data_IF_044158430915
#
_entry.id   IF_044158430915
#
_cell.length_a   1.000
_cell.length_b   1.000
_cell.length_c   1.000
_cell.angle_alpha   90.00
_cell.angle_beta   90.00
_cell.angle_gamma   90.00
#
_symmetry.space_group_name_H-M   'P 1'
#
loop_
_entity.id
_entity.type
_entity.pdbx_description
1 polymer ?
#
# COMPACT_ATOMS: atom_id res chain seq x y z
N UNK A 1 -8.26 -7.50 17.72
CA UNK A 1 -7.09 -7.74 16.95
C UNK A 1 -6.50 -6.74 16.82
N UNK A 2 -5.17 -7.05 17.68
CA UNK A 2 -4.21 -6.14 17.42
C UNK A 2 -3.43 -5.95 16.34
N UNK A 3 -3.35 -4.86 15.50
CA UNK A 3 -2.45 -5.24 14.47
C UNK A 3 -1.06 -4.76 14.72
N UNK A 4 -0.71 -6.29 14.03
CA UNK A 4 0.85 -6.35 14.31
C UNK A 4 1.87 -4.72 13.84
N UNK A 5 2.95 -4.84 14.22
CA UNK A 5 3.15 -3.21 14.36
C UNK A 5 3.64 -3.19 12.59
N UNK A 6 3.98 -4.52 12.12
CA UNK A 6 4.78 -4.63 10.53
C UNK A 6 3.68 -4.57 10.27
N UNK A 7 2.35 -4.95 10.14
CA UNK A 7 0.90 -5.01 9.33
C UNK A 7 0.96 -3.04 9.46
N UNK A 8 0.83 -2.58 10.18
CA UNK A 8 0.65 -1.51 10.24
C UNK A 8 1.52 -0.19 9.61
N UNK A 9 2.91 -0.65 9.72
CA UNK A 9 3.79 0.16 8.78
C UNK A 9 3.76 -0.03 6.89
N UNK A 10 3.28 -1.19 6.71
CA UNK A 10 3.02 -1.90 5.54
C UNK A 10 1.97 -0.99 5.09
N UNK A 11 1.00 -0.83 5.97
CA UNK A 11 -0.68 -0.06 5.27
C UNK A 11 -0.08 1.29 5.13
N UNK A 12 0.66 1.66 6.42
CA UNK A 12 0.82 3.05 6.55
C UNK A 12 1.70 3.11 5.13
N UNK A 13 2.82 2.71 4.40
CA UNK A 13 3.03 3.12 3.31
C UNK A 13 2.30 2.51 2.13
N UNK A 14 1.64 1.64 2.23
CA UNK A 14 0.55 1.48 0.82
C UNK A 14 0.08 2.71 0.84
N UNK A 15 -0.56 3.66 1.99
CA UNK A 15 -1.37 5.00 1.94
C UNK A 15 -0.56 6.01 1.24
N UNK A 16 0.84 6.00 1.30
CA UNK A 16 1.92 7.18 1.15
C UNK A 16 1.93 6.53 -0.47
N UNK A 17 2.07 5.63 -0.85
CA UNK A 17 2.31 5.62 -2.68
C UNK A 17 0.57 5.52 -3.06
N UNK A 18 -0.83 5.26 -2.60
CA UNK A 18 -1.54 5.87 -3.10
C UNK A 18 -1.71 7.19 -3.22
N UNK A 19 -1.36 8.02 -1.97
CA UNK A 19 -1.31 9.41 -2.28
C UNK A 19 -0.89 10.55 -3.52
N UNK A 20 0.75 9.44 -3.38
CA UNK A 20 1.85 9.90 -4.63
C UNK A 20 0.78 9.62 -6.03
N UNK A 21 0.09 8.34 -6.07
CA UNK A 21 -0.63 7.98 -7.64
C UNK A 21 -1.12 8.50 -7.82
N UNK A 22 -2.51 9.45 -6.29
CA UNK A 22 -3.56 10.13 -7.47
C UNK A 22 -3.02 11.61 -7.65
N UNK A 23 -1.97 12.23 -6.48
CA UNK A 23 -1.66 13.44 -7.20
C UNK A 23 -0.49 13.01 -8.75
N UNK A 24 -0.12 11.91 -9.02
CA UNK A 24 0.34 12.02 -10.77
C UNK A 24 -0.95 12.34 -11.42
N UNK A 25 -1.52 11.16 -11.24
CA UNK A 25 -3.25 11.16 -11.85
C UNK A 25 -3.66 12.54 -12.22
N UNK A 26 -3.80 13.58 -10.95
CA UNK A 26 -4.02 14.85 -10.98
C UNK A 26 -3.66 15.50 -12.06
N UNK A 27 -1.82 15.35 -11.80
CA UNK A 27 -0.99 16.19 -12.98
C UNK A 27 -1.10 15.12 -14.54
N UNK A 28 -1.90 14.77 -14.40
CA UNK A 28 -2.13 13.66 -16.44
C UNK A 28 -0.94 13.03 -16.14
N UNK A 29 -0.08 12.58 -15.39
CA UNK A 29 1.11 11.53 -15.45
C UNK A 29 0.43 10.01 -15.05
N UNK A 30 -0.41 9.68 -15.64
CA UNK A 30 -1.43 8.35 -15.65
C UNK A 30 -0.41 7.14 -15.61
N UNK A 31 0.95 7.27 -16.55
CA UNK A 31 1.93 6.63 -16.45
C UNK A 31 2.44 6.06 -14.71
N UNK A 32 2.75 6.80 -14.06
CA UNK A 32 3.54 7.15 -13.25
C UNK A 32 2.56 6.77 -12.30
N UNK A 33 1.27 7.18 -12.10
CA UNK A 33 -0.11 7.04 -11.49
C UNK A 33 0.27 5.27 -11.34
N UNK A 34 -0.29 4.13 -12.49
CA UNK A 34 -0.43 3.59 -12.47
C UNK A 34 1.02 2.14 -12.06
N UNK A 35 2.60 2.70 -12.03
CA UNK A 35 3.23 2.67 -11.13
C UNK A 35 3.08 2.58 -9.64
N UNK A 36 2.86 4.40 -9.28
CA UNK A 36 2.48 3.93 -7.79
C UNK A 36 1.38 3.46 -7.27
N UNK A 37 0.05 2.85 -7.91
CA UNK A 37 -0.61 2.44 -7.53
C UNK A 37 -0.50 0.99 -7.25
N UNK A 38 0.60 0.26 -8.09
CA UNK A 38 0.55 -1.29 -8.24
C UNK A 38 1.33 -1.49 -7.17
N UNK A 39 2.70 -0.30 -6.46
CA UNK A 39 3.54 -0.63 -5.42
C UNK A 39 2.26 -0.37 -4.21
N UNK A 40 1.59 0.39 -4.38
CA UNK A 40 0.59 0.63 -2.85
C UNK A 40 -0.14 -0.74 -2.64
N UNK A 41 -0.87 -1.19 -4.01
CA UNK A 41 -1.07 -3.17 -4.17
C UNK A 41 -0.38 -3.59 -3.33
N UNK A 42 0.88 -4.04 -3.66
CA UNK A 42 2.29 -4.97 -3.77
C UNK A 42 1.92 -5.11 -2.00
N UNK A 43 2.16 -3.51 -1.43
CA UNK A 43 2.45 -3.67 0.30
C UNK A 43 1.19 -3.75 0.74
N UNK A 44 -0.18 -3.24 0.35
CA UNK A 44 -1.96 -3.71 0.83
C UNK A 44 -1.71 -5.41 0.96
N UNK A 45 -1.17 -5.90 -0.46
CA UNK A 45 -1.52 -7.96 -0.08
C UNK A 45 -0.22 -8.32 0.82
N UNK A 46 0.50 -7.41 0.35
CA UNK A 46 1.99 -8.49 2.19
C UNK A 46 1.65 -8.08 3.35
N UNK A 47 0.99 -6.48 3.68
CA UNK A 47 0.15 -6.11 5.13
C UNK A 47 -1.05 -7.45 5.25
N UNK A 48 -1.99 -8.20 4.33
CA UNK A 48 -2.63 -8.90 4.29
C UNK A 48 -2.38 -10.67 4.69
N UNK A 49 -1.14 -10.75 3.81
CA UNK A 49 -0.94 -12.09 3.96
C UNK A 49 0.19 -12.15 5.52
N UNK A 50 0.48 -11.33 5.82
CA UNK A 50 1.33 -11.13 7.48
C UNK A 50 0.45 -11.24 8.43
N UNK A 51 -0.93 -10.24 8.13
CA UNK A 51 -2.08 -10.75 9.43
C UNK A 51 -2.49 -12.03 9.20
N UNK A 52 -2.56 -12.53 8.36
CA UNK A 52 -3.27 -14.59 8.41
C UNK A 52 -2.08 -15.40 9.17
N UNK A 53 -0.75 -15.23 8.67
CA UNK A 53 0.22 -16.00 9.52
C UNK A 53 0.72 -15.36 10.98
N UNK A 54 0.24 -14.06 11.16
CA UNK A 54 0.10 -14.02 12.80
C UNK A 54 -1.19 -14.38 13.71
N UNK A 55 -1.55 -15.32 13.03
CA UNK A 55 -3.42 -15.84 13.75
C UNK A 55 -3.15 -17.25 13.25
N UNK A 56 -1.72 -17.79 13.25
CA UNK A 56 -1.40 -19.46 12.82
C UNK A 56 -0.42 -19.79 13.95
#
# INVERSE_FOLDING_TARGET
MTVSRKVEKLLNRAGLWETRSKKASLKGDYDRAGKLRTKALQLANEAESESYTDNS
#
